data_IF_248241124866
#
_entry.id   IF_248241124866
#
_cell.length_a   1.000
_cell.length_b   1.000
_cell.length_c   1.000
_cell.angle_alpha   90.00
_cell.angle_beta   90.00
_cell.angle_gamma   90.00
#
_symmetry.space_group_name_H-M   'P 1'
#
loop_
_entity.id
_entity.type
_entity.pdbx_description
1 polymer ?
#
# COMPACT_ATOMS: atom_id res chain seq x y z
N UNK A 1 8.72 15.27 -19.01
CA UNK A 1 9.43 14.64 -18.74
C UNK A 1 10.36 14.38 -20.15
N UNK A 2 9.59 14.19 -21.45
CA UNK A 2 10.43 14.25 -22.66
C UNK A 2 11.18 15.16 -22.80
N UNK A 3 11.01 16.74 -22.41
CA UNK A 3 11.93 17.78 -22.66
C UNK A 3 13.17 17.44 -21.99
N UNK A 4 13.16 16.82 -21.21
CA UNK A 4 14.20 16.60 -20.11
C UNK A 4 14.46 15.67 -20.24
N UNK A 5 15.01 14.58 -21.12
CA UNK A 5 15.75 13.72 -21.61
C UNK A 5 15.18 12.24 -21.18
N UNK A 6 13.66 12.04 -20.43
CA UNK A 6 13.16 11.09 -20.24
C UNK A 6 12.77 10.54 -21.03
N UNK A 7 12.70 9.09 -21.86
CA UNK A 7 12.28 8.24 -22.91
C UNK A 7 10.74 7.41 -22.03
N UNK A 8 9.81 7.72 -22.56
CA UNK A 8 8.59 6.87 -21.88
C UNK A 8 8.80 5.18 -22.54
N UNK A 9 8.10 4.39 -20.88
CA UNK A 9 8.20 2.95 -21.32
C UNK A 9 6.94 2.51 -21.55
N UNK A 10 6.87 1.34 -22.11
CA UNK A 10 5.44 0.97 -21.76
C UNK A 10 5.34 0.25 -20.24
N UNK A 11 3.95 0.43 -19.63
CA UNK A 11 4.55 -0.17 -17.82
C UNK A 11 4.48 -1.95 -18.25
N UNK A 12 5.70 -1.85 -17.46
CA UNK A 12 6.27 -3.48 -16.90
C UNK A 12 5.05 -4.54 -16.21
N UNK A 13 5.26 -5.77 -16.70
CA UNK A 13 4.16 -6.58 -16.35
C UNK A 13 3.91 -6.43 -14.42
N UNK A 14 2.95 -6.40 -14.15
CA UNK A 14 2.59 -6.67 -12.63
C UNK A 14 3.59 -7.21 -11.67
N UNK A 15 4.11 -8.68 -12.09
CA UNK A 15 5.14 -9.26 -11.40
C UNK A 15 6.24 -10.17 -12.82
N UNK A 16 7.79 -9.77 -12.46
CA UNK A 16 8.59 -10.04 -13.30
C UNK A 16 8.99 -11.87 -12.80
N UNK A 17 9.21 -12.12 -13.99
CA UNK A 17 9.83 -13.73 -13.12
C UNK A 17 11.09 -13.75 -12.61
N UNK A 18 11.36 -14.90 -12.13
CA UNK A 18 12.97 -14.37 -11.12
C UNK A 18 13.14 -13.62 -9.96
N UNK A 19 12.18 -12.70 -9.89
CA UNK A 19 12.92 -12.33 -8.60
C UNK A 19 11.98 -12.42 -7.14
N UNK A 20 13.16 -11.97 -6.37
CA UNK A 20 13.28 -12.62 -4.69
C UNK A 20 11.34 -11.48 -4.54
N UNK A 21 11.32 -10.29 -5.41
CA UNK A 21 9.94 -9.58 -4.74
C UNK A 21 8.97 -10.50 -5.21
N UNK A 22 7.63 -10.03 -4.49
CA UNK A 22 6.48 -10.61 -4.56
C UNK A 22 5.64 -9.97 -5.56
N UNK A 23 5.18 -8.43 -5.07
CA UNK A 23 5.55 -7.65 -6.00
C UNK A 23 6.30 -6.19 -5.93
N UNK A 24 6.06 -5.77 -6.77
CA UNK A 24 7.57 -4.68 -6.82
C UNK A 24 6.92 -3.25 -6.03
N UNK A 25 7.90 -2.53 -5.29
CA UNK A 25 7.66 -1.65 -4.38
C UNK A 25 7.69 -0.51 -4.92
N UNK A 26 7.27 0.62 -4.68
CA UNK A 26 7.28 1.90 -5.10
C UNK A 26 8.69 2.74 -5.62
N UNK A 27 9.44 2.60 -4.95
CA UNK A 27 10.78 2.32 -5.24
C UNK A 27 11.51 1.43 -5.83
N UNK A 28 11.99 0.76 -7.04
CA UNK A 28 12.02 -0.05 -7.57
C UNK A 28 12.74 0.07 -8.97
N UNK A 29 14.23 0.09 -8.69
CA UNK A 29 14.64 0.36 -10.24
C UNK A 29 14.57 -0.89 -11.48
N UNK A 30 14.49 -1.96 -10.83
CA UNK A 30 14.44 -3.51 -11.22
C UNK A 30 13.72 -3.59 -12.99
N UNK A 31 12.61 -2.52 -13.16
CA UNK A 31 11.74 -2.65 -14.49
C UNK A 31 13.23 -1.40 -15.19
N UNK A 32 13.97 -0.86 -14.74
CA UNK A 32 14.54 -0.11 -15.73
C UNK A 32 16.10 -0.97 -15.99
N UNK A 33 16.21 -2.00 -15.19
CA UNK A 33 17.87 -2.42 -14.85
C UNK A 33 18.20 -2.68 -16.72
N UNK A 34 17.36 -3.25 -17.71
CA UNK A 34 17.63 -3.83 -19.36
C UNK A 34 17.97 -2.21 -19.92
N UNK A 35 17.57 -0.91 -19.31
CA UNK A 35 17.94 0.07 -19.70
C UNK A 35 18.50 1.26 -19.57
N UNK A 36 18.79 0.90 -18.05
CA UNK A 36 20.42 0.99 -17.46
C UNK A 36 21.15 0.50 -18.08
N UNK A 37 21.21 -0.52 -18.67
CA UNK A 37 21.90 -0.85 -19.17
C UNK A 37 22.78 -0.66 -20.42
N UNK A 38 21.56 -0.18 -21.04
CA UNK A 38 21.99 0.21 -22.62
C UNK A 38 22.43 1.70 -22.53
N UNK A 39 22.01 2.39 -21.03
CA UNK A 39 22.31 3.79 -20.96
C UNK A 39 23.67 3.89 -20.88
N UNK A 40 24.28 2.79 -20.66
CA UNK A 40 25.89 2.77 -19.89
C UNK A 40 27.35 3.55 -20.41
N UNK A 41 27.21 4.13 -21.43
CA UNK A 41 27.43 4.99 -22.19
C UNK A 41 27.20 6.90 -22.12
N UNK A 42 25.95 7.01 -22.19
CA UNK A 42 25.06 8.28 -22.55
C UNK A 42 24.27 8.43 -21.02
N UNK A 43 23.81 9.91 -21.01
CA UNK A 43 23.18 10.67 -19.95
C UNK A 43 21.73 10.32 -20.08
N UNK A 44 21.00 9.58 -19.09
CA UNK A 44 19.45 10.15 -19.73
C UNK A 44 18.56 9.24 -18.75
N UNK A 45 17.36 9.50 -19.32
CA UNK A 45 16.07 8.90 -17.86
C UNK A 45 15.31 8.45 -18.86
N UNK A 46 14.45 6.99 -18.08
CA UNK A 46 12.88 6.62 -18.45
C UNK A 46 12.15 6.88 -17.71
N UNK A 47 10.88 6.97 -17.94
CA UNK A 47 9.67 6.93 -17.29
C UNK A 47 8.45 5.80 -17.52
N UNK A 48 7.68 5.69 -16.47
CA UNK A 48 6.68 4.88 -16.94
C UNK A 48 5.49 4.99 -15.79
N UNK A 49 4.24 4.55 -15.97
CA UNK A 49 3.07 4.55 -15.38
C UNK A 49 3.08 3.26 -15.04
N UNK A 50 3.51 2.43 -14.00
CA UNK A 50 2.79 0.84 -13.48
C UNK A 50 2.63 0.81 -12.04
N UNK A 51 1.59 -0.41 -12.12
CA UNK A 51 1.16 -0.77 -10.68
C UNK A 51 2.39 -1.23 -9.38
N UNK A 52 1.60 -0.66 -8.46
CA UNK A 52 2.88 -1.38 -7.03
C UNK A 52 1.53 -1.91 -6.31
N UNK A 53 2.03 -2.56 -5.31
CA UNK A 53 1.41 -3.32 -4.54
C UNK A 53 2.21 -3.19 -2.98
N UNK A 54 1.64 -2.73 -2.22
CA UNK A 54 2.02 -2.47 -0.47
C UNK A 54 1.66 -4.11 -0.07
N UNK A 55 2.65 -5.24 -0.09
CA UNK A 55 2.02 -6.41 0.79
C UNK A 55 1.95 -5.90 2.43
N UNK A 56 2.70 -5.28 2.93
CA UNK A 56 2.86 -4.99 4.29
C UNK A 56 1.25 -4.03 4.25
N UNK A 57 0.72 -3.37 3.55
CA UNK A 57 -0.76 -2.77 4.08
C UNK A 57 -2.01 -3.73 3.64
N UNK A 58 -1.73 -5.01 3.38
CA UNK A 58 -2.96 -6.09 3.62
C UNK A 58 -3.25 -6.35 4.92
N UNK A 59 -2.25 -6.50 6.24
CA UNK A 59 -2.61 -6.61 7.09
C UNK A 59 -3.45 -5.82 8.15
N UNK A 60 -3.38 -4.65 7.71
CA UNK A 60 -4.14 -3.28 8.35
C UNK A 60 -4.48 -2.39 7.17
N UNK A 61 -5.86 -1.75 6.89
CA UNK A 61 -5.95 -0.50 6.55
C UNK A 61 -6.46 0.90 7.61
N UNK A 62 -5.46 0.91 8.23
CA UNK A 62 -5.94 2.73 8.69
C UNK A 62 -6.63 3.73 8.30
N UNK A 63 -6.90 4.47 9.11
CA UNK A 63 -7.27 6.20 8.25
C UNK A 63 -5.67 6.47 7.81
N UNK A 64 -5.98 6.97 6.59
CA UNK A 64 -4.92 7.70 6.44
C UNK A 64 -3.31 6.94 5.53
N UNK A 65 -4.02 5.74 5.44
CA UNK A 65 -2.83 4.60 4.67
C UNK A 65 -3.04 4.44 3.61
N UNK A 66 -2.56 4.75 2.66
CA UNK A 66 -2.74 4.62 0.61
C UNK A 66 -3.58 3.27 0.70
N UNK A 67 -3.84 3.10 -0.58
CA UNK A 67 -4.00 1.23 -1.18
C UNK A 67 -3.32 0.53 -1.16
N UNK A 68 -3.53 -0.93 -0.91
CA UNK A 68 -2.75 -1.71 -1.18
C UNK A 68 -1.83 -1.87 -2.91
N UNK A 69 -2.79 -1.65 -3.62
CA UNK A 69 -2.84 -1.44 -4.88
C UNK A 69 -2.31 0.37 -5.21
N UNK A 70 -1.47 0.76 -5.82
CA UNK A 70 -1.12 2.25 -6.52
C UNK A 70 -0.99 2.36 -7.68
N UNK A 71 -0.97 2.88 -8.27
CA UNK A 71 -0.56 3.73 -9.46
C UNK A 71 0.52 4.03 -9.48
N UNK A 72 1.93 4.63 -9.85
CA UNK A 72 2.86 4.76 -9.88
C UNK A 72 3.26 5.85 -10.87
N UNK A 73 3.43 7.10 -10.79
CA UNK A 73 4.36 7.21 -11.84
C UNK A 73 5.87 6.88 -11.40
N UNK A 74 6.74 6.40 -11.92
CA UNK A 74 8.15 6.06 -11.94
C UNK A 74 9.16 6.51 -12.81
N UNK A 75 10.10 6.82 -12.38
CA UNK A 75 11.13 7.55 -13.26
C UNK A 75 12.51 7.19 -12.71
N UNK A 76 13.48 6.82 -13.74
CA UNK A 76 14.63 6.58 -13.67
C UNK A 76 16.05 7.37 -14.45
N UNK A 77 17.20 7.89 -13.59
CA UNK A 77 17.33 8.69 -14.12
C UNK A 77 19.14 7.93 -13.90
N UNK A 78 20.12 7.46 -15.05
CA UNK A 78 21.19 6.93 -14.78
C UNK A 78 22.14 8.09 -15.80
N UNK A 79 23.20 8.93 -14.57
CA UNK A 79 24.49 9.80 -14.63
C UNK A 79 24.46 10.81 -13.60
N UNK A 80 25.48 11.84 -13.84
CA UNK A 80 25.37 12.88 -12.20
C UNK A 80 24.55 14.14 -12.82
N UNK A 81 23.77 14.21 -11.72
CA UNK A 81 23.41 15.41 -11.31
C UNK A 81 22.44 15.84 -10.16
N UNK A 82 22.87 17.89 -10.55
CA UNK A 82 22.71 18.32 -9.00
C UNK A 82 21.29 17.46 -8.34
N UNK A 83 21.49 17.91 -7.23
CA UNK A 83 20.14 17.50 -6.23
C UNK A 83 19.02 18.21 -7.10
N UNK A 84 19.35 19.84 -6.50
CA UNK A 84 17.94 20.32 -6.95
C UNK A 84 17.41 20.62 -8.48
N UNK A 85 18.47 19.99 -9.38
CA UNK A 85 17.60 19.70 -10.41
C UNK A 85 16.27 18.62 -10.70
N UNK A 86 16.36 17.76 -10.27
CA UNK A 86 15.29 16.79 -10.11
C UNK A 86 13.89 16.98 -9.22
N UNK A 87 14.19 17.97 -7.63
CA UNK A 87 13.54 18.18 -6.61
C UNK A 87 12.82 18.63 -7.46
N UNK A 88 13.50 20.49 -7.83
CA UNK A 88 12.35 20.79 -8.24
C UNK A 88 11.44 20.38 -9.25
N UNK A 89 12.02 19.97 -10.51
CA UNK A 89 11.31 18.98 -11.58
C UNK A 89 10.00 18.04 -11.22
N UNK A 90 10.24 17.96 -10.07
CA UNK A 90 8.95 16.74 -9.13
C UNK A 90 8.13 18.12 -8.50
N UNK A 91 8.34 19.17 -8.26
CA UNK A 91 7.45 20.05 -7.27
C UNK A 91 6.81 20.34 -8.30
N UNK A 92 7.32 20.97 -9.80
CA UNK A 92 6.89 21.57 -10.65
C UNK A 92 5.69 20.67 -11.08
N UNK A 93 6.11 19.36 -11.55
CA UNK A 93 4.71 18.67 -12.05
C UNK A 93 3.70 18.18 -11.08
N UNK A 94 4.01 18.09 -9.69
CA UNK A 94 3.44 18.18 -8.80
C UNK A 94 2.00 19.57 -8.87
N UNK A 95 2.83 20.47 -8.61
CA UNK A 95 2.48 21.98 -8.72
C UNK A 95 1.29 22.03 -10.14
N UNK A 96 1.80 22.00 -11.28
CA UNK A 96 1.32 21.41 -12.94
C UNK A 96 0.14 20.58 -12.37
N UNK A 97 -0.47 19.76 -11.31
CA UNK A 97 -1.23 18.41 -11.21
C UNK A 97 -2.62 18.89 -10.30
N UNK A 98 -1.61 20.81 -9.35
CA UNK A 98 -2.90 21.09 -9.01
C UNK A 98 -2.52 21.33 -7.98
N UNK A 99 -1.08 20.54 -7.25
CA UNK A 99 -0.84 21.24 -5.81
C UNK A 99 -0.31 22.15 -5.40
N UNK A 100 -0.83 22.67 -4.08
CA UNK A 100 -0.03 24.60 -3.84
C UNK A 100 1.36 23.64 -3.68
N UNK A 101 2.41 24.51 -4.53
CA UNK A 101 3.89 24.58 -4.31
C UNK A 101 4.06 24.77 -2.86
N UNK A 102 3.48 25.84 -2.28
CA UNK A 102 3.84 26.46 -1.44
C UNK A 102 3.61 25.70 -0.03
N UNK A 103 2.81 25.17 -0.05
CA UNK A 103 1.89 24.09 0.90
C UNK A 103 3.13 22.74 0.48
N UNK A 104 4.34 22.28 -0.16
CA UNK A 104 5.40 21.45 -0.06
C UNK A 104 6.13 20.94 1.36
N UNK A 105 6.24 20.13 1.61
CA UNK A 105 7.06 19.66 2.72
C UNK A 105 8.02 18.86 2.13
N UNK A 106 9.10 18.86 2.85
CA UNK A 106 9.71 17.99 2.43
C UNK A 106 11.04 17.33 3.76
N UNK A 107 11.03 15.75 3.66
CA UNK A 107 11.58 14.70 4.65
C UNK A 107 12.65 13.77 3.95
N UNK A 108 13.89 14.42 4.68
CA UNK A 108 15.31 13.88 4.40
C UNK A 108 15.26 12.24 5.12
N UNK A 109 15.55 11.71 5.14
CA UNK A 109 16.90 10.20 5.24
C UNK A 109 17.98 9.96 4.66
N UNK A 110 18.68 10.57 5.26
CA UNK A 110 20.32 10.11 4.79
C UNK A 110 20.75 9.76 5.85
N UNK A 111 21.91 9.44 5.77
CA UNK A 111 23.09 9.59 7.30
C UNK A 111 23.59 11.31 7.10
N UNK A 112 24.31 12.03 8.18
CA UNK A 112 24.42 13.04 8.47
C UNK A 112 25.62 13.54 7.12
N UNK A 113 26.57 12.81 6.63
CA UNK A 113 27.26 13.39 5.68
C UNK A 113 26.51 13.38 4.05
N UNK A 114 25.28 12.53 3.99
CA UNK A 114 24.61 12.30 3.07
C UNK A 114 23.76 13.49 2.91
N UNK A 115 22.92 13.71 4.06
CA UNK A 115 22.04 15.00 4.25
C UNK A 115 21.79 16.54 3.98
N UNK A 116 23.53 16.68 4.11
CA UNK A 116 23.75 18.31 3.56
C UNK A 116 23.79 18.70 2.01
N UNK A 117 24.25 17.44 1.24
CA UNK A 117 24.00 17.99 -0.08
C UNK A 117 22.54 18.02 -0.57
N UNK A 118 21.21 17.24 0.11
CA UNK A 118 19.70 17.59 0.04
C UNK A 118 20.04 19.03 0.42
N UNK A 119 20.29 19.35 1.79
CA UNK A 119 19.67 20.29 2.39
C UNK A 119 19.64 21.65 1.74
N UNK A 120 21.57 21.53 1.25
CA UNK A 120 22.07 22.55 0.32
C UNK A 120 20.96 22.79 -1.10
N UNK A 121 20.08 21.68 -1.64
CA UNK A 121 19.68 21.72 -2.85
C UNK A 121 18.30 22.51 -2.47
N UNK A 122 18.01 22.02 -1.43
CA UNK A 122 16.31 22.54 -0.49
C UNK A 122 16.66 23.80 -0.45
N UNK A 123 17.63 24.23 0.08
CA UNK A 123 18.08 25.61 0.31
C UNK A 123 17.72 26.94 -1.12
N UNK A 124 18.93 26.25 -2.09
CA UNK A 124 18.77 26.86 -3.04
C UNK A 124 17.73 27.33 -3.97
N UNK A 125 16.54 25.98 -3.27
CA UNK A 125 14.93 26.28 -3.94
C UNK A 125 14.18 26.95 -3.47
N UNK A 126 14.96 27.53 -2.21
CA UNK A 126 14.46 28.54 -1.40
C UNK A 126 13.26 27.98 -0.09
N UNK A 127 13.39 26.54 -0.13
CA UNK A 127 12.33 25.34 0.74
C UNK A 127 13.12 26.07 2.30
N UNK A 128 11.89 26.61 2.71
CA UNK A 128 11.81 26.90 4.09
C UNK A 128 12.31 25.92 5.56
N UNK A 129 13.17 26.14 6.46
CA UNK A 129 13.60 25.12 7.47
C UNK A 129 12.57 24.74 8.06
N UNK A 130 11.30 25.32 7.98
CA UNK A 130 10.28 24.72 8.50
C UNK A 130 9.54 23.28 7.92
N UNK A 131 9.64 23.89 6.44
CA UNK A 131 9.14 22.88 5.62
C UNK A 131 9.90 21.87 5.64
N UNK A 132 11.08 21.48 5.99
CA UNK A 132 12.15 20.29 5.94
C UNK A 132 11.67 19.45 7.20
N UNK A 133 12.01 18.01 7.48
CA UNK A 133 11.81 17.03 8.28
C UNK A 133 13.18 16.15 8.20
N UNK A 134 13.33 14.85 9.09
CA UNK A 134 13.92 14.63 8.83
C UNK A 134 13.29 12.89 9.38
N UNK A 135 13.70 11.77 8.67
CA UNK A 135 13.40 10.49 9.86
C UNK A 135 14.25 9.75 9.86
N UNK A 136 14.85 10.44 11.18
CA UNK A 136 16.13 9.98 12.04
C UNK A 136 15.84 8.42 12.39
N UNK A 137 14.76 7.83 12.07
CA UNK A 137 14.49 6.84 12.89
C UNK A 137 14.57 5.73 11.83
N UNK A 138 14.69 5.88 10.63
CA UNK A 138 15.05 4.83 9.58
C UNK A 138 16.61 5.16 9.13
N UNK A 139 17.17 5.69 9.42
CA UNK A 139 18.90 6.03 9.06
C UNK A 139 19.40 5.57 10.61
N UNK A 140 18.96 4.50 11.72
CA UNK A 140 18.91 4.84 12.86
C UNK A 140 19.14 3.21 12.86
N UNK A 141 18.14 2.36 12.23
CA UNK A 141 17.40 1.14 12.13
C UNK A 141 19.19 0.21 11.23
N UNK A 142 19.60 -0.26 12.30
CA UNK A 142 21.33 -1.04 11.99
C UNK A 142 21.21 -2.16 10.97
N UNK A 143 19.95 -2.41 10.70
CA UNK A 143 19.59 -3.61 9.77
C UNK A 143 19.47 -2.92 8.18
N UNK A 144 21.19 -3.26 8.07
CA UNK A 144 21.39 -2.83 6.55
C UNK A 144 21.80 -1.32 6.18
N UNK A 145 23.17 -0.82 6.19
CA UNK A 145 23.56 0.33 5.67
C UNK A 145 22.28 0.50 4.39
N UNK A 146 21.59 2.55 4.47
CA UNK A 146 20.97 2.78 3.42
C UNK A 146 21.55 1.80 1.95
N UNK A 147 21.19 0.56 1.74
CA UNK A 147 21.60 0.20 0.70
C UNK A 147 20.98 1.26 -0.72
N UNK A 148 21.53 1.78 -1.35
CA UNK A 148 21.22 2.78 -2.46
C UNK A 148 20.89 4.23 -2.28
N UNK A 149 21.86 4.88 -1.03
CA UNK A 149 22.11 6.04 -0.68
C UNK A 149 20.84 7.21 -0.27
N UNK A 150 20.71 8.67 -0.25
CA UNK A 150 19.67 9.39 0.66
C UNK A 150 18.55 9.23 -0.39
N UNK A 151 17.71 9.54 0.93
CA UNK A 151 16.05 9.25 -0.13
C UNK A 151 15.50 10.45 0.70
N UNK A 152 14.59 11.41 -0.57
CA UNK A 152 14.01 12.24 -0.21
C UNK A 152 12.71 11.69 -0.32
N UNK A 153 11.31 12.67 0.80
CA UNK A 153 10.22 12.27 0.37
C UNK A 153 9.75 13.46 0.43
N UNK A 154 8.83 14.24 -0.82
CA UNK A 154 8.12 15.15 -1.09
C UNK A 154 6.74 14.61 -0.25
N UNK A 155 6.02 15.84 0.82
CA UNK A 155 4.90 15.80 1.43
C UNK A 155 4.13 16.71 1.12
N UNK A 156 3.00 16.76 0.96
CA UNK A 156 1.70 17.67 1.23
C UNK A 156 0.58 17.43 2.58
N UNK A 157 0.57 18.74 3.62
CA UNK A 157 -0.06 18.81 4.79
C UNK A 157 -1.50 18.59 4.31
N UNK A 158 -2.43 17.84 4.63
CA UNK A 158 -3.96 17.60 4.94
C UNK A 158 -4.87 18.33 6.06
N UNK A 159 -5.87 18.79 6.10
CA UNK A 159 -6.38 19.12 7.25
C UNK A 159 -5.78 19.51 8.64
N UNK A 160 -6.05 19.88 9.98
CA UNK A 160 -5.64 20.06 11.32
C UNK A 160 -4.10 19.84 11.39
N UNK A 161 -3.51 19.83 12.26
CA UNK A 161 -2.51 19.84 13.18
C UNK A 161 -3.01 18.80 14.01
N UNK A 162 -2.11 17.61 14.38
CA UNK A 162 -2.13 16.65 15.67
C UNK A 162 -2.25 17.16 16.95
N UNK A 163 -0.81 17.81 16.53
CA UNK A 163 -0.39 18.93 18.07
C UNK A 163 0.64 19.82 17.60
N UNK A 164 1.09 20.85 18.53
CA UNK A 164 1.99 22.10 17.89
C UNK A 164 3.00 21.58 17.67
N UNK A 165 3.67 20.54 17.90
CA UNK A 165 4.84 19.77 17.31
C UNK A 165 4.06 19.06 15.67
N UNK A 166 3.38 19.30 15.23
CA UNK A 166 3.08 18.45 14.13
C UNK A 166 3.81 19.23 12.88
N UNK A 167 4.97 18.21 12.33
CA UNK A 167 5.65 18.98 10.99
C UNK A 167 5.83 18.00 10.18
N UNK A 168 6.81 18.07 9.44
CA UNK A 168 6.76 16.87 7.83
C UNK A 168 7.51 15.72 7.98
N UNK A 169 7.18 14.86 8.24
CA UNK A 169 7.23 13.47 8.57
C UNK A 169 6.86 12.66 9.73
N UNK A 170 5.64 14.10 10.18
CA UNK A 170 4.56 13.40 11.22
C UNK A 170 4.00 12.16 11.25
N UNK A 171 3.47 10.76 11.87
CA UNK A 171 2.86 10.06 11.48
C UNK A 171 1.46 10.08 11.70
N UNK A 172 1.00 10.66 11.96
CA UNK A 172 -0.88 11.06 12.32
C UNK A 172 -1.48 11.28 11.11
N UNK A 173 -0.82 11.00 10.19
CA UNK A 173 -1.53 10.68 8.88
C UNK A 173 -1.98 12.15 8.32
N UNK A 174 -1.41 13.47 8.53
CA UNK A 174 -2.04 14.90 7.97
C UNK A 174 -0.65 14.81 6.87
N UNK A 175 0.51 14.34 6.88
CA UNK A 175 1.39 14.34 5.41
C UNK A 175 1.12 13.51 4.63
N UNK A 176 0.52 13.62 3.57
CA UNK A 176 0.53 12.71 2.17
C UNK A 176 1.51 12.59 1.54
N UNK A 177 2.56 11.63 1.49
CA UNK A 177 3.68 11.44 0.66
C UNK A 177 3.32 11.20 -0.91
N UNK A 178 3.49 12.36 -1.62
CA UNK A 178 3.10 12.70 -2.97
C UNK A 178 4.43 11.81 -3.76
N UNK A 179 5.37 12.43 -3.46
CA UNK A 179 6.43 11.44 -4.13
C UNK A 179 7.88 10.95 -3.12
N UNK A 180 8.38 10.07 -3.64
CA UNK A 180 9.56 9.42 -3.33
C UNK A 180 10.68 9.88 -4.33
N UNK A 181 11.82 9.83 -3.61
CA UNK A 181 12.98 9.96 -4.16
C UNK A 181 14.16 9.17 -3.33
N UNK A 182 15.31 8.60 -4.41
CA UNK A 182 16.39 7.95 -4.19
C UNK A 182 17.82 8.67 -5.23
N UNK A 183 18.40 8.97 -4.53
CA UNK A 183 19.71 8.99 -4.80
C UNK A 183 20.95 8.31 -4.89
N UNK A 184 20.96 6.80 -5.58
CA UNK A 184 22.33 5.91 -5.35
C UNK A 184 23.38 6.25 -6.17
N UNK A 185 24.95 5.99 -5.43
CA UNK A 185 26.00 5.98 -6.28
C UNK A 185 25.95 4.58 -7.10
N UNK A 186 25.71 3.97 -7.99
CA UNK A 186 25.81 2.93 -8.07
C UNK A 186 26.94 2.29 -8.46
N UNK A 187 28.13 3.03 -8.79
CA UNK A 187 29.63 2.89 -8.32
C UNK A 187 30.43 3.85 -8.39
N UNK A 188 31.86 4.37 -8.45
CA UNK A 188 32.28 5.52 -8.65
C UNK A 188 32.35 6.35 -9.58
N UNK A 189 31.35 5.73 -11.05
CA UNK A 189 31.07 6.10 -12.44
C UNK A 189 29.77 6.54 -12.46
N UNK A 190 28.74 6.18 -12.00
CA UNK A 190 26.93 6.26 -11.84
C UNK A 190 26.30 6.65 -10.83
N UNK A 191 25.82 7.57 -11.25
CA UNK A 191 24.73 8.17 -10.04
C UNK A 191 23.48 7.79 -10.63
N UNK A 192 22.47 7.24 -9.75
CA UNK A 192 21.39 6.67 -9.94
C UNK A 192 20.03 7.39 -9.22
N UNK A 193 19.21 8.29 -10.22
CA UNK A 193 18.45 8.65 -9.65
C UNK A 193 17.08 8.33 -9.67
N UNK A 194 16.22 7.91 -8.73
CA UNK A 194 14.82 7.15 -8.57
C UNK A 194 13.99 8.03 -8.06
N UNK A 195 12.75 8.14 -9.15
CA UNK A 195 11.57 8.50 -8.61
C UNK A 195 9.86 8.26 -8.71
N UNK A 196 9.48 8.21 -7.51
CA UNK A 196 8.10 7.47 -7.63
C UNK A 196 6.93 8.54 -7.21
N UNK A 197 5.91 9.41 -8.00
CA UNK A 197 5.10 9.74 -7.69
C UNK A 197 3.80 8.81 -7.30
N UNK A 198 2.92 9.32 -6.23
CA UNK A 198 1.83 8.54 -5.70
C UNK A 198 0.83 8.71 -6.19
N UNK A 199 0.21 8.08 -7.16
CA UNK A 199 -1.31 8.73 -7.72
C UNK A 199 -2.08 8.92 -6.85
N UNK A 200 -2.47 8.05 -5.81
CA UNK A 200 -3.51 8.10 -5.07
C UNK A 200 -3.60 8.98 -3.51
N UNK A 201 -1.91 9.15 -3.30
CA UNK A 201 -1.67 10.71 -2.15
C UNK A 201 -2.04 12.01 -3.15
N UNK A 202 -1.31 12.26 -4.42
CA UNK A 202 -1.54 13.04 -5.32
C UNK A 202 -3.01 13.86 -5.56
N UNK A 203 -3.99 12.87 -5.96
CA UNK A 203 -5.31 13.01 -5.75
C UNK A 203 -5.90 13.34 -5.00
N UNK A 204 -5.56 12.81 -3.60
CA UNK A 204 -6.16 13.23 -2.25
C UNK A 204 -5.41 14.06 -1.56
N UNK A 205 -4.44 14.69 -1.92
CA UNK A 205 -3.88 16.26 -1.75
C UNK A 205 -4.98 17.53 -2.59
N UNK A 206 -4.74 17.50 -4.02
CA UNK A 206 -5.97 17.82 -5.03
C UNK A 206 -7.58 17.95 -4.28
N UNK A 207 -7.74 16.63 -3.40
CA UNK A 207 -9.10 17.15 -3.04
C UNK A 207 -9.15 17.54 -1.99
N UNK A 208 -8.14 17.93 -1.53
CA UNK A 208 -7.95 18.57 0.11
C UNK A 208 -8.55 17.37 1.00
N UNK A 209 -8.32 16.35 1.13
CA UNK A 209 -8.77 14.94 1.82
C UNK A 209 -7.75 14.08 2.45
N UNK A 210 -7.84 13.33 3.80
CA UNK A 210 -7.13 12.61 4.38
C UNK A 210 -7.64 11.36 3.72
N UNK A 211 -8.47 10.68 3.02
CA UNK A 211 -8.50 9.67 3.00
C UNK A 211 -8.75 9.09 1.19
N UNK A 212 -7.50 8.54 0.96
CA UNK A 212 -7.16 7.95 -0.12
C UNK A 212 -8.68 7.65 -0.80
N UNK A 213 -9.80 6.76 -0.06
CA UNK A 213 -11.06 6.50 -0.82
C UNK A 213 -11.96 7.41 -1.42
N UNK A 214 -11.95 8.49 -0.24
CA UNK A 214 -12.60 9.41 -0.85
C UNK A 214 -12.40 9.98 -2.53
N UNK A 215 -11.38 10.08 -2.96
CA UNK A 215 -10.77 10.21 -4.54
C UNK A 215 -11.85 9.55 -5.08
N UNK A 216 -12.32 10.87 -6.40
CA UNK A 216 -13.46 10.76 -7.83
C UNK A 216 -12.98 9.03 -8.24
N UNK A 217 -12.34 8.23 -8.38
CA UNK A 217 -12.11 7.11 -8.90
C UNK A 217 -12.76 6.26 -7.86
N UNK A 218 -12.44 5.99 -6.80
CA UNK A 218 -13.14 4.85 -5.82
C UNK A 218 -14.91 5.31 -5.58
N UNK A 219 -15.46 6.47 -6.09
CA UNK A 219 -16.65 7.02 -4.90
C UNK A 219 -18.03 5.74 -5.77
N UNK A 220 -18.00 5.13 -6.98
CA UNK A 220 -18.77 4.17 -7.32
C UNK A 220 -18.82 2.77 -6.25
N UNK A 221 -17.52 2.50 -6.46
CA UNK A 221 -16.93 1.27 -5.53
C UNK A 221 -17.04 1.88 -3.89
N UNK A 222 -17.12 2.55 -3.70
CA UNK A 222 -17.01 2.81 -2.12
C UNK A 222 -18.78 3.25 -1.69
N UNK A 223 -19.94 3.25 -2.63
CA UNK A 223 -20.75 3.76 -2.42
C UNK A 223 -21.64 2.30 -2.69
N UNK A 224 -21.19 0.97 -3.81
CA UNK A 224 -21.51 -0.36 -3.90
C UNK A 224 -20.81 -0.86 -2.46
N UNK A 225 -20.14 -0.69 -1.89
CA UNK A 225 -19.51 -1.30 -0.49
C UNK A 225 -20.64 -0.89 0.60
N UNK A 226 -20.83 0.30 0.51
CA UNK A 226 -22.10 0.96 1.71
C UNK A 226 -23.76 0.65 1.53
N UNK A 227 -23.89 0.20 0.07
CA UNK A 227 -25.09 -0.28 0.12
C UNK A 227 -25.44 -1.84 0.30
N UNK A 228 -24.26 -2.63 0.33
CA UNK A 228 -23.86 -4.11 1.19
C UNK A 228 -23.98 -4.01 2.45
N UNK A 229 -23.06 -3.09 3.29
CA UNK A 229 -22.91 -2.77 4.72
C UNK A 229 -24.32 -2.78 5.46
N UNK A 230 -24.38 -3.59 6.55
CA UNK A 230 -25.89 -3.08 7.75
C UNK A 230 -25.07 -1.65 8.14
N UNK A 231 -26.26 -0.69 8.40
CA UNK A 231 -25.62 0.56 9.41
C UNK A 231 -25.79 0.28 10.65
N UNK A 232 -23.77 -0.55 10.93
CA UNK A 232 -24.02 -1.36 12.48
C UNK A 232 -22.72 -0.75 12.64
N UNK A 233 -22.89 -0.82 14.35
CA UNK A 233 -21.28 -0.18 15.55
C UNK A 233 -21.05 1.42 15.39
N UNK A 234 -20.03 1.86 15.32
CA UNK A 234 -19.84 3.33 15.36
C UNK A 234 -19.37 4.19 14.07
N UNK A 235 -19.61 4.90 13.72
CA UNK A 235 -19.05 5.76 12.53
C UNK A 235 -18.05 5.61 11.99
N UNK A 236 -16.68 5.09 12.88
CA UNK A 236 -15.30 4.69 12.60
C UNK A 236 -15.70 3.36 12.52
N UNK A 237 -16.04 2.72 13.00
CA UNK A 237 -15.76 0.88 12.49
C UNK A 237 -16.32 0.88 11.43
N UNK A 238 -17.69 1.63 11.12
CA UNK A 238 -18.12 1.35 9.41
C UNK A 238 -16.99 2.18 8.44
N UNK A 239 -16.63 2.93 8.83
CA UNK A 239 -15.87 3.81 7.68
C UNK A 239 -14.78 3.22 7.31
N UNK A 240 -13.88 2.24 8.55
CA UNK A 240 -12.68 1.30 8.62
C UNK A 240 -13.12 0.20 7.41
N UNK A 241 -14.59 -0.73 7.62
CA UNK A 241 -14.94 -1.91 7.57
C UNK A 241 -15.08 -1.12 5.73
N UNK A 242 -15.82 -0.45 5.04
CA UNK A 242 -15.56 0.55 3.78
C UNK A 242 -14.27 0.27 3.36
N UNK A 243 -13.20 0.71 3.66
CA UNK A 243 -12.15 0.81 3.45
C UNK A 243 -11.42 -0.46 3.61
N UNK A 244 -11.32 -0.84 3.76
CA UNK A 244 -10.94 -2.88 3.89
C UNK A 244 -11.74 -3.55 2.97
N UNK A 245 -13.11 -3.06 3.11
CA UNK A 245 -13.60 -4.02 1.46
C UNK A 245 -13.48 -3.40 0.13
N UNK A 246 -13.25 -2.18 0.12
CA UNK A 246 -13.01 -1.08 -0.71
C UNK A 246 -11.32 -1.95 -1.46
N UNK A 247 -10.53 -1.68 -0.64
CA UNK A 247 -9.23 -1.80 -0.64
C UNK A 247 -9.10 -3.20 -1.19
N UNK A 248 -9.61 -4.57 -0.90
CA UNK A 248 -9.25 -6.02 -1.07
C UNK A 248 -10.04 -6.05 -1.90
N UNK A 249 -11.27 -5.47 -2.11
CA UNK A 249 -11.94 -5.89 -3.65
C UNK A 249 -10.89 -5.42 -4.73
N UNK A 250 -10.62 -4.12 -4.98
CA UNK A 250 -9.66 -3.26 -5.54
C UNK A 250 -8.78 -3.89 -6.16
N UNK A 251 -7.67 -4.41 -5.14
CA UNK A 251 -6.51 -5.35 -5.17
C UNK A 251 -6.69 -6.93 -5.83
N UNK A 252 -7.70 -7.11 -5.39
CA UNK A 252 -7.76 -8.58 -5.71
C UNK A 252 -8.61 -8.59 -7.05
N UNK A 253 -9.14 -7.88 -7.53
CA UNK A 253 -9.75 -7.37 -8.92
C UNK A 253 -8.40 -7.21 -9.66
N UNK A 254 -7.66 -6.10 -9.28
CA UNK A 254 -6.10 -6.14 -10.19
C UNK A 254 -5.39 -7.63 -10.75
N UNK A 255 -5.36 -7.93 -9.18
CA UNK A 255 -4.24 -9.45 -9.10
C UNK A 255 -4.98 -10.49 -9.93
N UNK A 256 -6.08 -10.81 -9.98
CA UNK A 256 -6.66 -11.82 -10.67
C UNK A 256 -6.78 -11.35 -12.37
N UNK A 257 -6.65 -9.90 -12.54
CA UNK A 257 -6.92 -9.66 -13.45
C UNK A 257 -5.59 -9.36 -14.54
N UNK A 258 -4.32 -9.55 -13.64
CA UNK A 258 -3.42 -9.59 -13.89
C UNK A 258 -2.62 -10.78 -14.09
N UNK A 259 -3.49 -12.13 -13.99
CA UNK A 259 -3.41 -13.18 -14.09
C UNK A 259 -3.34 -14.29 -12.83
N UNK A 260 -2.97 -13.50 -11.56
CA UNK A 260 -2.73 -14.41 -10.10
C UNK A 260 -3.73 -14.68 -9.74
N UNK A 261 -4.26 -16.49 -9.47
CA UNK A 261 -5.23 -17.27 -9.07
C UNK A 261 -5.31 -17.18 -7.65
N UNK A 262 -5.91 -17.49 -6.85
CA UNK A 262 -5.81 -17.33 -5.18
C UNK A 262 -4.85 -19.02 -5.38
N UNK A 263 -3.99 -18.63 -4.51
CA UNK A 263 -3.02 -20.26 -3.94
C UNK A 263 -2.83 -20.01 -2.42
N UNK A 264 -1.63 -21.59 -2.11
CA UNK A 264 -1.06 -21.44 -0.75
C UNK A 264 -0.10 -20.50 -0.82
N UNK A 265 1.09 -20.70 -2.00
CA UNK A 265 1.75 -19.87 -1.34
C UNK A 265 2.58 -18.79 -2.54
N UNK A 266 3.57 -17.52 -2.07
CA UNK A 266 3.75 -16.48 -2.81
C UNK A 266 2.47 -15.01 -3.22
N UNK A 267 2.28 -15.09 -4.43
CA UNK A 267 1.77 -14.14 -5.27
C UNK A 267 0.15 -14.94 -4.92
N UNK A 268 0.26 -15.97 -5.04
CA UNK A 268 -1.35 -16.82 -5.21
C UNK A 268 -1.88 -16.62 -4.06
N UNK A 269 -0.79 -16.75 -2.81
CA UNK A 269 -1.49 -16.36 -1.28
C UNK A 269 -1.92 -15.32 -1.04
N UNK A 270 -1.24 -13.93 -1.61
CA UNK A 270 -1.82 -12.60 -1.43
C UNK A 270 -3.11 -12.28 -1.70
N UNK A 271 -3.36 -13.09 -2.90
CA UNK A 271 -4.46 -12.83 -3.89
C UNK A 271 -5.98 -13.82 -2.42
N UNK A 272 -5.07 -14.77 -2.37
CA UNK A 272 -6.04 -15.93 -1.48
C UNK A 272 -6.62 -14.95 -0.10
N UNK A 273 -5.74 -13.99 0.19
CA UNK A 273 -5.62 -13.42 1.69
C UNK A 273 -6.18 -12.14 1.51
N UNK A 274 -6.17 -11.97 0.62
CA UNK A 274 -7.47 -10.46 0.26
C UNK A 274 -8.41 -10.68 0.36
N UNK A 275 -8.84 -12.02 -0.56
CA UNK A 275 -10.56 -12.33 -1.12
C UNK A 275 -10.82 -12.92 0.69
N UNK A 276 -10.47 -13.29 1.38
CA UNK A 276 -10.60 -13.97 2.41
C UNK A 276 -11.08 -13.04 3.44
N UNK A 277 -9.99 -11.90 3.61
CA UNK A 277 -10.10 -10.94 4.34
C UNK A 277 -11.17 -10.01 4.10
N UNK A 278 -11.90 -9.49 2.49
CA UNK A 278 -12.84 -8.99 2.52
C UNK A 278 -14.13 -10.12 3.40
N UNK A 279 -14.07 -11.10 2.57
CA UNK A 279 -14.95 -12.21 3.50
C UNK A 279 -15.07 -12.56 4.82
N UNK A 280 -14.31 -11.96 5.35
CA UNK A 280 -14.23 -11.97 6.52
C UNK A 280 -14.97 -11.12 7.60
N UNK A 281 -14.63 -9.44 7.05
CA UNK A 281 -15.33 -8.38 7.23
C UNK A 281 -17.22 -8.39 6.95
N UNK A 282 -17.12 -9.47 5.87
CA UNK A 282 -18.84 -9.44 5.49
C UNK A 282 -19.09 -10.47 6.36
N UNK A 283 -18.60 -11.58 6.43
CA UNK A 283 -18.71 -12.75 7.95
C UNK A 283 -19.50 -12.26 9.05
N UNK A 284 -18.41 -10.78 9.56
CA UNK A 284 -18.31 -10.09 11.02
C UNK A 284 -19.56 -9.42 11.15
N UNK A 285 -20.06 -8.94 10.01
CA UNK A 285 -21.26 -8.11 9.91
C UNK A 285 -22.59 -8.63 9.84
N UNK A 286 -22.64 -10.25 9.40
CA UNK A 286 -23.58 -10.98 9.26
C UNK A 286 -24.29 -10.85 7.42
N UNK A 287 -23.16 -10.04 6.60
CA UNK A 287 -23.65 -10.03 5.48
C UNK A 287 -23.09 -11.32 4.52
N UNK A 288 -24.07 -12.13 3.67
CA UNK A 288 -23.43 -13.30 2.94
C UNK A 288 -22.29 -12.94 2.11
N UNK A 289 -21.35 -13.90 2.39
CA UNK A 289 -20.71 -13.87 1.59
C UNK A 289 -20.51 -13.92 -0.25
N UNK A 290 -21.69 -13.98 -0.94
CA UNK A 290 -22.27 -13.97 -1.93
C UNK A 290 -21.83 -12.37 -2.44
N UNK A 291 -21.62 -11.96 -1.51
CA UNK A 291 -21.51 -10.33 -2.00
C UNK A 291 -20.15 -9.96 -2.49
N UNK A 292 -19.05 -10.93 -1.61
CA UNK A 292 -18.10 -10.67 -2.30
C UNK A 292 -17.95 -10.87 -3.86
N UNK A 293 -18.77 -11.41 -4.73
CA UNK A 293 -18.57 -12.14 -5.96
C UNK A 293 -19.00 -10.26 -6.85
N UNK A 294 -20.52 -9.79 -6.29
CA UNK A 294 -20.78 -7.99 -6.58
C UNK A 294 -19.86 -7.03 -6.09
N UNK A 295 -18.66 -7.30 -5.06
CA UNK A 295 -17.85 -6.42 -4.91
C UNK A 295 -16.64 -6.27 -5.46
N UNK A 296 -15.89 -7.78 -5.88
CA UNK A 296 -15.49 -7.49 -6.75
C UNK A 296 -15.11 -6.98 -8.10
N UNK A 297 -16.32 -7.81 -8.58
CA UNK A 297 -17.21 -7.34 -9.69
C UNK A 297 -17.16 -5.78 -10.32
N UNK A 298 -17.50 -5.40 -9.11
CA UNK A 298 -17.46 -3.49 -8.65
C UNK A 298 -16.28 -2.88 -9.24
N UNK A 299 -15.29 -3.59 -8.52
CA UNK A 299 -14.07 -3.40 -8.56
C UNK A 299 -13.97 -3.22 -9.77
N UNK A 300 -13.74 -4.92 -10.40
CA UNK A 300 -13.43 -4.48 -11.85
C UNK A 300 -13.47 -3.32 -12.45
N UNK A 301 -14.89 -3.29 -12.87
CA UNK A 301 -15.32 -2.03 -13.71
C UNK A 301 -14.53 -1.37 -13.35
N UNK A 302 -14.07 -0.81 -11.95
CA UNK A 302 -13.44 0.22 -11.57
C UNK A 302 -12.10 0.46 -12.46
N UNK A 303 -11.05 -0.78 -12.08
CA UNK A 303 -9.87 -1.08 -12.33
C UNK A 303 -10.16 -0.39 -14.14
N UNK A 304 -11.07 -1.40 -14.85
CA UNK A 304 -11.03 -1.63 -16.47
C UNK A 304 -11.41 0.16 -16.91
N UNK A 305 -12.62 0.85 -16.33
CA UNK A 305 -13.35 2.10 -17.48
C UNK A 305 -12.04 2.96 -16.63
N UNK A 306 -11.92 3.22 -15.41
CA UNK A 306 -10.94 4.37 -15.11
C UNK A 306 -9.17 4.51 -15.29
N UNK A 307 -9.14 3.11 -15.67
CA UNK A 307 -7.10 2.86 -15.77
C UNK A 307 -6.89 2.13 -17.42
N UNK A 308 -7.56 2.32 -18.20
CA UNK A 308 -7.09 1.66 -19.15
C UNK A 308 -6.63 0.27 -19.55
N UNK A 309 -6.82 -0.67 -18.44
CA UNK A 309 -6.40 -1.75 -18.67
C UNK A 309 -7.38 -2.77 -19.75
N UNK A 310 -6.39 -3.78 -20.43
CA UNK A 310 -6.90 -4.94 -21.06
C UNK A 310 -8.25 -5.64 -20.21
N UNK A 311 -9.43 -5.81 -21.07
CA UNK A 311 -10.11 -7.11 -20.48
C UNK A 311 -9.29 -7.74 -19.76
N UNK A 312 -10.27 -7.96 -18.57
CA UNK A 312 -9.76 -9.10 -17.32
C UNK A 312 -9.93 -10.54 -17.81
N UNK A 313 -9.58 -11.17 -17.33
CA UNK A 313 -9.84 -12.54 -17.64
C UNK A 313 -11.73 -13.00 -17.63
N UNK A 314 -12.07 -13.74 -18.31
CA UNK A 314 -13.54 -14.41 -18.10
C UNK A 314 -13.93 -15.01 -17.23
N UNK A 315 -12.96 -15.48 -16.67
CA UNK A 315 -12.92 -16.49 -15.36
C UNK A 315 -12.53 -15.53 -14.18
N UNK A 316 -12.28 -14.53 -13.75
CA UNK A 316 -12.13 -13.75 -12.84
C UNK A 316 -13.52 -13.84 -11.66
N UNK A 317 -14.73 -13.82 -12.00
CA UNK A 317 -15.90 -14.29 -11.43
C UNK A 317 -15.85 -15.81 -11.07
N UNK A 318 -15.57 -16.81 -11.95
CA UNK A 318 -15.14 -18.61 -11.35
C UNK A 318 -14.25 -18.38 -9.96
N UNK A 319 -12.93 -17.75 -10.35
CA UNK A 319 -11.78 -17.95 -9.43
C UNK A 319 -12.43 -16.98 -8.14
N UNK A 320 -12.92 -16.23 -7.64
CA UNK A 320 -13.92 -15.25 -6.87
C UNK A 320 -14.67 -16.55 -5.93
N UNK A 321 -16.05 -16.84 -6.86
CA UNK A 321 -16.38 -17.81 -6.51
C UNK A 321 -15.69 -19.33 -6.16
N UNK A 322 -14.61 -19.61 -6.60
CA UNK A 322 -13.84 -21.08 -5.66
C UNK A 322 -13.15 -20.90 -5.09
N UNK A 323 -12.93 -19.52 -4.48
CA UNK A 323 -12.18 -19.16 -3.76
C UNK A 323 -13.24 -18.86 -2.37
N UNK A 324 -14.14 -18.08 -2.50
CA UNK A 324 -15.21 -18.04 -1.57
C UNK A 324 -15.69 -19.33 -0.73
N UNK A 325 -16.45 -20.30 -2.02
CA UNK A 325 -16.65 -21.81 -1.20
C UNK A 325 -16.10 -22.43 -0.80
N UNK A 326 -14.41 -22.40 -1.05
CA UNK A 326 -13.30 -22.76 -0.10
C UNK A 326 -13.42 -22.48 1.17
N UNK A 327 -13.62 -20.56 1.22
CA UNK A 327 -13.48 -19.89 2.50
C UNK A 327 -15.20 -20.15 3.49
N UNK A 328 -16.14 -20.18 2.72
CA UNK A 328 -17.37 -20.74 3.33
C UNK A 328 -16.80 -22.16 3.92
N UNK A 329 -16.25 -23.20 3.43
CA UNK A 329 -16.34 -24.72 4.40
C UNK A 329 -15.47 -24.49 5.68
N UNK A 330 -14.50 -23.56 5.25
CA UNK A 330 -13.70 -23.00 6.68
C UNK A 330 -14.78 -22.13 7.99
N UNK A 331 -15.63 -21.61 7.40
CA UNK A 331 -16.14 -20.33 8.74
C UNK A 331 -17.48 -21.33 8.69
N UNK A 332 -17.70 -22.43 8.18
CA UNK A 332 -18.81 -23.69 8.83
C UNK A 332 -18.40 -24.43 9.81
N UNK A 333 -16.77 -25.07 9.47
CA UNK A 333 -16.41 -25.83 10.27
C UNK A 333 -15.56 -24.93 11.88
N UNK A 334 -15.59 -23.75 11.89
CA UNK A 334 -14.73 -22.64 12.64
C UNK A 334 -15.66 -22.75 13.88
N UNK A 335 -16.68 -23.15 14.48
CA UNK A 335 -17.40 -22.98 15.78
C UNK A 335 -16.98 -24.38 16.28
N UNK A 336 -17.22 -25.51 15.84
CA UNK A 336 -16.65 -26.86 16.16
C UNK A 336 -15.32 -27.06 16.67
N UNK A 337 -14.57 -26.11 15.75
CA UNK A 337 -12.94 -26.36 15.89
C UNK A 337 -12.37 -25.52 17.03
N UNK A 338 -13.26 -24.41 17.06
CA UNK A 338 -13.17 -23.27 18.12
C UNK A 338 -13.48 -24.25 19.69
N UNK A 339 -14.79 -24.43 19.43
CA UNK A 339 -15.08 -25.41 20.90
C UNK A 339 -14.31 -26.19 21.55
N UNK A 340 -14.47 -27.41 20.56
CA UNK A 340 -13.35 -28.78 20.99
C UNK A 340 -11.94 -27.30 21.11
N UNK A 341 -11.51 -26.80 20.31
CA UNK A 341 -10.11 -26.57 21.05
C UNK A 341 -10.04 -25.80 22.42
N UNK A 342 -10.78 -24.92 22.62
CA UNK A 342 -11.44 -23.87 24.04
C UNK A 342 -11.45 -25.23 25.19
N UNK A 343 -12.66 -25.68 24.97
CA UNK A 343 -13.12 -26.91 25.96
C UNK A 343 -11.65 -27.43 27.07
N UNK A 344 -10.52 -27.63 26.77
CA UNK A 344 -9.48 -27.54 27.40
C UNK A 344 -8.66 -26.85 27.84
N UNK A 345 -8.72 -25.62 27.64
CA UNK A 345 -7.81 -24.97 28.04
C UNK A 345 -8.23 -23.24 29.08
N UNK A 346 -7.88 -22.87 30.22
CA UNK A 346 -8.61 -22.44 30.66
C UNK A 346 -7.94 -20.88 31.05
N UNK A 347 -6.53 -21.11 30.82
CA UNK A 347 -5.80 -19.70 30.79
C UNK A 347 -5.96 -18.89 29.87
N UNK A 348 -6.30 -17.97 29.87
CA UNK A 348 -6.20 -16.50 28.67
C UNK A 348 -4.99 -16.38 27.87
N UNK A 349 -3.86 -16.48 28.15
CA UNK A 349 -2.69 -16.75 26.74
C UNK A 349 -2.56 -17.43 26.06
N UNK A 350 -2.93 -19.09 26.73
CA UNK A 350 -3.36 -20.62 26.06
C UNK A 350 -3.95 -20.35 24.99
N UNK A 351 -5.24 -20.00 25.35
CA UNK A 351 -6.11 -19.67 24.54
C UNK A 351 -5.44 -19.04 23.04
N UNK A 352 -4.94 -17.55 23.43
CA UNK A 352 -4.16 -17.01 22.10
C UNK A 352 -3.57 -17.42 21.64
N UNK A 353 -2.92 -18.35 22.09
CA UNK A 353 -1.93 -19.11 21.13
C UNK A 353 -2.68 -20.53 20.38
N UNK A 354 -3.92 -20.63 20.74
CA UNK A 354 -4.53 -22.32 20.40
C UNK A 354 -5.34 -20.65 18.81
N UNK A 355 -5.74 -20.04 19.18
CA UNK A 355 -6.59 -18.98 18.11
C UNK A 355 -5.49 -18.69 16.87
N UNK A 356 -4.14 -18.54 17.14
CA UNK A 356 -3.04 -18.69 16.24
C UNK A 356 -3.06 -19.74 15.72
N UNK A 357 -2.46 -20.87 15.95
CA UNK A 357 -2.81 -22.28 15.45
C UNK A 357 -3.85 -22.55 14.41
N UNK A 358 -5.35 -22.36 15.07
CA UNK A 358 -6.14 -22.93 14.36
C UNK A 358 -6.30 -21.99 12.82
N UNK A 359 -5.68 -20.24 13.19
CA UNK A 359 -6.06 -19.88 11.59
C UNK A 359 -4.51 -20.90 10.64
N UNK A 360 -3.56 -20.92 11.71
CA UNK A 360 -2.15 -21.53 10.66
C UNK A 360 -2.44 -22.79 9.68
N UNK A 361 -3.68 -23.23 10.85
CA UNK A 361 -3.70 -24.92 10.43
C UNK A 361 -4.68 -25.26 9.75
N UNK A 362 -5.83 -24.53 10.05
CA UNK A 362 -7.34 -24.40 9.46
C UNK A 362 -7.52 -23.21 8.81
N UNK A 363 -7.18 -22.14 8.74
CA UNK A 363 -7.41 -21.10 7.62
C UNK A 363 -8.22 -20.22 8.47
N UNK A 364 -8.69 -20.50 10.13
CA UNK A 364 -9.52 -19.24 10.64
C UNK A 364 -9.30 -17.96 11.05
N UNK A 365 -9.79 -17.03 10.16
CA UNK A 365 -9.72 -15.47 10.70
C UNK A 365 -9.67 -15.74 12.30
N UNK A 366 -8.51 -14.92 12.80
CA UNK A 366 -8.48 -14.13 13.89
C UNK A 366 -9.83 -13.37 14.25
N UNK A 367 -10.49 -12.80 13.70
CA UNK A 367 -11.45 -12.03 13.47
C UNK A 367 -12.51 -12.18 13.99
N UNK A 368 -13.09 -13.90 13.24
CA UNK A 368 -13.93 -14.74 13.34
C UNK A 368 -13.49 -15.27 14.87
N UNK A 369 -12.50 -16.39 14.91
CA UNK A 369 -12.38 -16.37 16.37
C UNK A 369 -12.24 -15.44 17.38
N UNK A 370 -11.77 -14.23 17.54
CA UNK A 370 -12.53 -13.94 18.81
C UNK A 370 -13.84 -13.26 18.49
N UNK A 371 -14.41 -13.22 17.76
CA UNK A 371 -15.65 -12.75 17.80
C UNK A 371 -16.28 -13.86 18.32
N UNK A 372 -16.38 -15.29 18.05
CA UNK A 372 -16.76 -16.30 18.38
C UNK A 372 -16.48 -16.58 20.00
N UNK A 373 -15.38 -16.04 20.52
CA UNK A 373 -14.81 -16.01 21.41
C UNK A 373 -16.30 -15.45 22.65
N UNK A 374 -15.62 -14.07 21.92
CA UNK A 374 -16.32 -13.26 22.88
C UNK A 374 -18.38 -13.15 23.08
N UNK A 375 -18.80 -14.20 21.92
CA UNK A 375 -20.46 -14.54 22.05
C UNK A 375 -20.74 -15.76 22.77
N UNK A 376 -19.58 -16.35 23.35
CA UNK A 376 -19.49 -17.32 24.21
C UNK A 376 -19.26 -17.87 25.54
N UNK A 377 -18.38 -16.15 25.91
CA UNK A 377 -18.25 -15.62 27.25
C UNK A 377 -16.53 -16.21 27.04
N UNK A 378 -16.18 -16.45 26.59
CA UNK A 378 -14.98 -17.09 26.71
C UNK A 378 -13.60 -15.91 26.96
N UNK A 379 -13.23 -15.80 27.87
CA UNK A 379 -11.64 -14.85 27.65
C UNK A 379 -11.06 -15.14 26.98
N UNK A 380 -10.10 -14.29 26.52
CA UNK A 380 -9.07 -14.17 25.65
C UNK A 380 -8.19 -13.08 25.82
N UNK A 381 -6.80 -13.08 25.83
CA UNK A 381 -5.82 -12.31 25.79
C UNK A 381 -5.42 -12.00 24.10
N UNK A 382 -6.32 -10.54 24.43
CA UNK A 382 -5.95 -9.83 22.97
C UNK A 382 -4.62 -8.91 22.72
N UNK A 383 -3.92 -9.06 23.77
CA UNK A 383 -2.62 -8.15 24.14
C UNK A 383 -1.36 -9.73 23.69
N UNK A 384 -1.58 -10.95 23.80
CA UNK A 384 -0.89 -12.04 23.23
C UNK A 384 -1.11 -12.60 22.55
N UNK A 385 -2.66 -12.30 21.91
CA UNK A 385 -2.73 -12.22 20.20
C UNK A 385 -2.01 -11.42 19.40
N UNK A 386 -2.21 -10.30 19.58
CA UNK A 386 -1.31 -8.97 19.10
C UNK A 386 0.36 -9.32 19.50
N UNK A 387 0.49 -10.12 20.35
CA UNK A 387 2.15 -9.83 20.18
C UNK A 387 3.16 -11.38 19.42
N UNK A 388 1.61 -12.04 19.69
CA UNK A 388 2.32 -13.75 18.48
C UNK A 388 1.82 -13.45 17.14
N UNK A 389 1.22 -12.57 17.01
CA UNK A 389 0.64 -12.15 15.37
C UNK A 389 1.84 -11.16 14.95
N UNK A 390 3.11 -10.99 15.55
CA UNK A 390 4.09 -9.64 14.75
C UNK A 390 4.86 -10.16 14.76
N UNK A 391 5.36 -11.71 15.19
CA UNK A 391 6.71 -12.85 15.14
C UNK A 391 6.25 -13.81 13.71
#
# INVERSE_FOLDING_TARGET
>A
LAAQGYRWQPPPALAQPGRAELFPSHLAPSWADPLLASLSHSRGGVHTVRWSIGARHIHAVPVGVPPSAQRVLSAVWAGPRPFHVPIEEVAKALAGAGVDARGLAFVVSASPSDADPLHQALGRLGVEPRQIGSDARRATRKRAPLAGGPRLSIEFPVGPPCSGTCGPGCRCGRYLVLARMRFSAASQVRSVLEVAVLESELLSAVDDTREPFAVRRFTRLVENVQEVLPAQGTRTAQAQRVRVLVDRSFTAALLIGSGFAPGPRGRAHVVRRLLRHAGTELALTGVSLTRLDTLVEAADRTVRTKLGFTPLSHHLLDTVREERERFARVLSRAPMLLERAMARRHHPAERARVLLQLRGDHGIPLGIATAWCRENDIAISLRHVARLDRR
#
